data_IF_961416048839
#
_entry.id   IF_961416048839
#
_cell.length_a   1.000
_cell.length_b   1.000
_cell.length_c   1.000
_cell.angle_alpha   90.00
_cell.angle_beta   90.00
_cell.angle_gamma   90.00
#
_symmetry.space_group_name_H-M   'P 1'
#
loop_
_entity.id
_entity.type
_entity.pdbx_description
1 polymer ?
#
# COMPACT_ATOMS: atom_id res chain seq x y z
N UNK A 1 28.15 41.01 22.19
CA UNK A 1 27.23 40.45 21.96
C UNK A 1 26.57 40.11 22.29
N UNK A 2 24.81 40.07 22.55
CA UNK A 2 23.20 39.72 23.19
C UNK A 2 23.08 38.66 23.33
N UNK A 3 23.30 37.77 24.60
CA UNK A 3 22.91 36.48 25.30
C UNK A 3 21.68 36.38 24.44
N UNK A 4 20.33 37.30 24.66
CA UNK A 4 19.15 37.60 24.88
C UNK A 4 18.97 36.89 23.33
N UNK A 5 19.36 36.91 22.23
CA UNK A 5 18.93 36.75 21.11
C UNK A 5 19.02 35.17 20.66
N UNK A 6 19.96 34.53 20.93
CA UNK A 6 20.33 33.37 21.08
C UNK A 6 19.37 32.15 22.12
N UNK A 7 19.06 32.67 23.06
CA UNK A 7 17.92 31.74 23.96
C UNK A 7 16.20 31.94 23.29
N UNK A 8 16.23 33.25 22.48
CA UNK A 8 15.00 33.23 21.62
C UNK A 8 14.70 32.25 20.82
N UNK A 9 16.05 32.44 20.34
CA UNK A 9 16.16 31.48 18.97
C UNK A 9 16.45 29.83 18.86
N UNK A 10 16.59 29.56 19.92
CA UNK A 10 16.32 28.15 21.03
C UNK A 10 15.49 27.56 21.30
N UNK A 11 14.24 28.42 22.13
CA UNK A 11 13.09 27.90 22.50
C UNK A 11 12.30 28.54 20.95
N UNK A 12 12.24 28.68 20.28
CA UNK A 12 11.29 28.96 19.15
C UNK A 12 11.26 27.50 18.42
N UNK A 13 13.02 27.23 18.48
CA UNK A 13 13.18 25.83 17.93
C UNK A 13 12.92 24.44 18.20
N UNK A 14 12.61 24.71 19.44
CA UNK A 14 12.51 23.58 20.53
C UNK A 14 10.84 23.20 20.12
N UNK A 15 10.33 24.60 20.30
CA UNK A 15 8.75 24.96 20.14
C UNK A 15 8.12 24.42 19.22
N UNK A 16 8.78 24.26 17.38
CA UNK A 16 8.57 23.87 16.60
C UNK A 16 8.76 22.30 16.48
N UNK A 17 9.93 21.68 17.15
CA UNK A 17 10.22 20.41 17.07
C UNK A 17 9.01 19.85 17.65
N UNK A 18 8.55 20.08 19.02
CA UNK A 18 7.63 19.60 19.71
C UNK A 18 6.10 19.35 19.21
N UNK A 19 5.82 20.81 18.20
CA UNK A 19 4.76 20.60 18.02
C UNK A 19 4.82 19.96 16.40
N UNK A 20 6.12 19.52 15.49
CA UNK A 20 6.09 19.01 14.36
C UNK A 20 6.21 17.34 15.08
N UNK A 21 6.91 17.13 16.33
CA UNK A 21 6.67 15.54 16.73
C UNK A 21 5.21 15.25 16.93
N UNK A 22 4.62 16.36 17.41
CA UNK A 22 3.28 15.81 17.96
C UNK A 22 1.71 16.03 16.79
N UNK A 23 2.20 16.61 15.54
CA UNK A 23 1.79 16.13 14.00
C UNK A 23 2.41 14.85 13.23
N UNK A 24 3.53 14.64 13.41
CA UNK A 24 4.05 13.32 12.93
C UNK A 24 3.41 12.40 13.53
N UNK A 25 3.26 12.23 15.12
CA UNK A 25 2.96 11.43 15.78
C UNK A 25 1.18 11.04 15.92
N UNK A 26 0.38 12.21 14.75
CA UNK A 26 -0.73 11.98 14.76
C UNK A 26 -1.01 10.30 13.55
N UNK A 27 -1.20 9.78 14.11
CA UNK A 27 -1.49 8.16 13.80
C UNK A 27 -1.65 8.13 12.08
N UNK A 28 -2.62 8.64 11.64
CA UNK A 28 -3.00 8.81 10.35
C UNK A 28 -2.20 9.55 9.62
N UNK A 29 -1.13 10.44 9.63
CA UNK A 29 -0.32 11.12 9.12
C UNK A 29 0.85 10.14 8.97
N UNK A 30 0.96 9.54 9.84
CA UNK A 30 2.07 7.84 9.66
C UNK A 30 1.51 6.79 9.02
N UNK A 31 0.62 6.39 8.69
CA UNK A 31 0.42 5.57 8.28
C UNK A 31 0.08 5.80 6.83
N UNK A 32 -0.37 7.03 6.50
CA UNK A 32 -0.45 7.66 5.19
C UNK A 32 1.20 7.96 4.43
N UNK A 33 1.93 8.24 5.17
CA UNK A 33 3.72 8.43 4.76
C UNK A 33 4.23 7.39 4.31
N UNK A 34 3.62 6.39 5.66
CA UNK A 34 4.54 4.81 4.64
C UNK A 34 3.98 4.43 4.11
N UNK A 35 2.52 4.69 3.40
CA UNK A 35 1.35 4.12 2.35
C UNK A 35 2.47 4.85 1.08
N UNK A 36 2.65 5.80 0.98
CA UNK A 36 3.07 6.68 0.05
C UNK A 36 4.20 6.25 -0.36
N UNK A 37 5.05 5.79 0.81
CA UNK A 37 6.65 5.91 0.45
C UNK A 37 6.72 4.21 -0.07
N UNK A 38 6.13 3.20 0.76
CA UNK A 38 6.07 1.71 0.40
C UNK A 38 5.81 1.84 -1.29
N UNK A 39 4.17 2.43 -1.62
CA UNK A 39 4.01 2.31 -2.94
C UNK A 39 4.39 3.31 -3.89
N UNK A 40 5.52 4.01 -3.54
CA UNK A 40 6.51 4.86 -5.00
C UNK A 40 7.84 3.71 -4.81
N UNK A 41 8.34 2.84 -4.07
CA UNK A 41 9.55 2.05 -3.67
C UNK A 41 8.78 0.90 -4.73
N UNK A 42 7.32 0.28 -4.40
CA UNK A 42 6.87 -0.98 -4.87
C UNK A 42 6.95 -0.69 -6.22
N UNK A 43 6.30 0.55 -7.09
CA UNK A 43 6.07 1.02 -8.42
C UNK A 43 7.26 0.77 -9.23
N UNK A 44 8.80 1.33 -8.70
CA UNK A 44 9.65 1.27 -9.16
C UNK A 44 10.65 -0.18 -9.39
N UNK A 45 10.22 -0.82 -8.34
CA UNK A 45 10.05 -2.43 -8.77
C UNK A 45 9.04 -2.60 -10.06
N UNK A 46 8.21 -2.41 -9.85
CA UNK A 46 7.17 -3.07 -11.22
C UNK A 46 7.77 -2.48 -12.19
N UNK A 47 8.56 -1.06 -12.28
CA UNK A 47 9.07 -0.31 -13.25
C UNK A 47 10.06 -1.11 -13.86
N UNK A 48 11.26 -1.68 -12.79
CA UNK A 48 12.32 -2.24 -13.47
C UNK A 48 11.80 -3.53 -14.04
N UNK A 49 11.03 -4.46 -13.24
CA UNK A 49 10.91 -5.83 -13.96
C UNK A 49 10.13 -5.68 -15.20
N UNK A 50 9.48 -4.36 -15.20
CA UNK A 50 8.56 -4.30 -16.89
C UNK A 50 9.64 -3.81 -18.16
N UNK A 51 10.43 -2.70 -17.73
CA UNK A 51 11.71 -2.39 -18.27
C UNK A 51 12.87 -3.03 -18.79
N UNK A 52 13.30 -3.22 -17.42
CA UNK A 52 14.71 -4.10 -17.42
C UNK A 52 14.75 -5.36 -17.97
N UNK A 53 13.56 -6.18 -17.59
CA UNK A 53 13.24 -7.69 -18.03
C UNK A 53 12.18 -7.81 -19.04
N UNK A 54 11.17 -7.20 -19.01
CA UNK A 54 10.18 -7.71 -20.17
C UNK A 54 10.32 -7.20 -21.38
N UNK A 55 10.79 -5.88 -21.33
CA UNK A 55 11.20 -5.26 -22.92
C UNK A 55 12.05 -5.78 -23.35
N UNK A 56 12.80 -6.10 -22.96
CA UNK A 56 14.34 -7.06 -24.20
C UNK A 56 13.26 -8.67 -24.36
N UNK A 57 12.94 -9.07 -23.45
CA UNK A 57 12.27 -10.65 -23.59
C UNK A 57 11.17 -10.03 -24.57
N UNK A 58 10.22 -9.40 -25.08
CA UNK A 58 9.36 -8.95 -25.60
C UNK A 58 10.01 -8.32 -27.10
N UNK A 59 11.23 -7.70 -26.91
CA UNK A 59 12.35 -7.66 -28.21
C UNK A 59 12.46 -8.77 -29.15
N UNK A 60 12.62 -9.31 -28.15
CA UNK A 60 13.13 -11.33 -28.51
C UNK A 60 11.95 -11.97 -29.73
N UNK A 61 11.27 -11.82 -28.37
CA UNK A 61 9.89 -12.80 -28.99
C UNK A 61 8.77 -12.22 -30.32
N UNK A 62 9.04 -10.53 -30.40
CA UNK A 62 8.10 -9.90 -31.42
C UNK A 62 8.87 -9.56 -32.45
N UNK A 63 10.33 -9.53 -32.33
CA UNK A 63 11.42 -9.59 -33.17
C UNK A 63 11.47 -7.99 -33.43
N UNK A 64 10.26 -6.54 -33.37
CA UNK A 64 9.85 -5.78 -33.98
C UNK A 64 10.18 -4.87 -33.01
N UNK A 65 11.53 -3.90 -33.27
CA UNK A 65 11.71 -2.29 -32.90
C UNK A 65 10.23 -1.57 -33.57
N UNK A 66 9.53 -2.15 -32.91
CA UNK A 66 8.43 -0.58 -33.58
C UNK A 66 8.58 0.71 -32.96
N UNK A 67 9.24 0.84 -32.39
CA UNK A 67 10.01 2.01 -31.87
C UNK A 67 10.99 3.09 -32.94
N UNK A 68 10.97 2.70 -33.81
CA UNK A 68 11.76 3.30 -35.11
C UNK A 68 10.16 3.48 -36.12
N UNK A 69 9.30 3.20 -36.05
CA UNK A 69 8.25 3.16 -36.96
C UNK A 69 7.71 4.78 -36.20
N UNK A 70 8.13 5.81 -37.62
CA UNK A 70 8.28 7.54 -37.53
C UNK A 70 8.13 8.16 -39.24
N UNK A 71 6.44 8.16 -38.67
CA UNK A 71 6.04 9.08 -40.04
C UNK A 71 6.50 10.16 -40.06
N UNK A 72 7.92 10.97 -41.25
CA UNK A 72 7.76 12.09 -40.98
C UNK A 72 7.51 12.84 -41.49
N UNK A 73 6.66 14.13 -41.25
CA UNK A 73 5.87 15.08 -41.29
C UNK A 73 6.86 16.24 -42.09
N UNK A 74 6.24 16.44 -43.34
CA UNK A 74 6.51 17.72 -43.94
C UNK A 74 7.09 19.17 -42.88
N UNK A 75 8.09 19.82 -43.26
CA UNK A 75 7.97 21.05 -42.56
C UNK A 75 9.40 20.86 -41.73
N UNK A 76 10.00 20.14 -41.14
CA UNK A 76 10.95 20.10 -40.16
C UNK A 76 10.38 19.69 -38.54
N UNK A 77 8.91 19.74 -38.50
CA UNK A 77 8.04 19.12 -37.30
C UNK A 77 8.23 17.90 -37.48
N UNK A 78 8.40 17.52 -35.42
CA UNK A 78 8.79 16.20 -34.79
C UNK A 78 8.23 15.38 -35.64
N UNK A 79 9.08 14.22 -35.96
CA UNK A 79 8.39 13.11 -36.55
C UNK A 79 7.12 12.32 -35.50
N UNK A 80 6.05 11.84 -36.27
CA UNK A 80 5.38 11.08 -35.68
C UNK A 80 5.52 9.65 -34.85
N UNK A 81 6.18 9.34 -33.54
CA UNK A 81 6.58 8.49 -32.93
C UNK A 81 5.30 7.48 -32.82
N UNK A 82 4.56 6.76 -33.65
CA UNK A 82 3.42 5.75 -33.47
C UNK A 82 4.52 4.88 -32.77
N UNK A 83 5.41 4.16 -33.59
CA UNK A 83 6.17 2.91 -32.65
C UNK A 83 6.13 3.49 -30.90
N UNK A 84 6.79 4.22 -30.91
CA UNK A 84 6.88 4.73 -29.05
C UNK A 84 5.25 4.57 -28.60
N UNK A 85 4.48 5.10 -29.17
CA UNK A 85 3.61 4.96 -29.01
C UNK A 85 2.72 3.65 -28.44
N UNK A 86 3.20 2.72 -29.47
CA UNK A 86 2.34 1.84 -29.56
C UNK A 86 3.05 0.44 -28.24
N UNK A 87 4.56 1.01 -28.42
CA UNK A 87 5.41 0.01 -27.76
C UNK A 87 5.12 0.65 -26.08
N UNK A 88 4.32 1.69 -25.57
CA UNK A 88 4.48 2.27 -24.69
C UNK A 88 2.87 1.57 -23.95
N UNK A 89 1.68 1.71 -24.99
CA UNK A 89 0.41 1.19 -24.39
C UNK A 89 0.47 -0.33 -24.18
N UNK A 90 1.59 -1.29 -25.03
CA UNK A 90 1.72 -2.78 -24.67
C UNK A 90 2.84 -2.92 -23.49
N UNK A 91 3.79 -1.99 -23.20
CA UNK A 91 4.03 -1.51 -21.50
C UNK A 91 3.00 -1.68 -20.99
N UNK A 92 2.11 -0.43 -20.69
CA UNK A 92 0.95 -0.49 -20.02
C UNK A 92 0.08 -1.94 -19.81
N UNK A 93 -0.08 -2.24 -20.89
CA UNK A 93 -1.24 -3.61 -20.18
C UNK A 93 -0.09 -4.69 -19.81
N UNK A 94 1.16 -4.88 -20.02
CA UNK A 94 1.97 -5.58 -19.34
C UNK A 94 1.94 -5.22 -17.82
N UNK A 95 2.12 -4.02 -17.51
CA UNK A 95 2.20 -3.47 -16.33
C UNK A 95 1.02 -4.05 -15.42
N UNK A 96 -0.02 -3.62 -16.06
CA UNK A 96 -1.35 -4.34 -15.42
C UNK A 96 -1.19 -5.18 -15.37
N UNK A 97 -0.70 -6.40 -15.83
CA UNK A 97 -1.10 -7.53 -15.70
C UNK A 97 -0.38 -8.28 -14.52
N UNK A 98 1.40 -7.83 -14.86
CA UNK A 98 1.89 -7.57 -13.54
C UNK A 98 1.32 -7.86 -12.13
N UNK A 99 0.75 -6.62 -12.33
CA UNK A 99 0.02 -5.52 -10.60
C UNK A 99 -1.18 -6.85 -10.39
N UNK A 100 -1.18 -7.37 -11.42
CA UNK A 100 -2.54 -8.16 -11.09
C UNK A 100 -2.14 -9.30 -10.59
N UNK A 101 -1.06 -10.07 -11.58
CA UNK A 101 -0.72 -11.19 -10.69
C UNK A 101 0.33 -11.09 -9.09
N UNK A 102 0.73 -9.85 -9.11
CA UNK A 102 1.50 -9.73 -7.67
C UNK A 102 0.59 -9.53 -6.27
N UNK A 103 -0.63 -8.58 -6.90
CA UNK A 103 -1.75 -8.29 -6.24
C UNK A 103 -2.57 -10.21 -5.50
N UNK A 104 -2.72 -10.41 -6.86
CA UNK A 104 -3.90 -11.89 -6.53
C UNK A 104 -2.65 -12.89 -5.86
N UNK A 105 -1.52 -13.15 -6.09
CA UNK A 105 -0.56 -13.68 -5.32
C UNK A 105 -0.35 -13.75 -4.04
N UNK A 106 -0.16 -11.86 -3.64
CA UNK A 106 0.02 -11.99 -2.80
C UNK A 106 -1.57 -12.10 -1.56
N UNK A 107 -2.73 -12.27 -2.00
CA UNK A 107 -4.26 -12.38 -1.47
C UNK A 107 -4.24 -13.55 -1.59
N UNK A 108 -3.40 -14.90 -2.26
CA UNK A 108 -3.48 -16.18 -2.22
C UNK A 108 -2.41 -16.62 -0.91
N UNK A 109 -1.59 -15.72 -0.85
CA UNK A 109 -0.59 -16.58 0.32
C UNK A 109 -1.20 -15.59 1.67
N UNK A 110 -1.85 -14.41 1.38
CA UNK A 110 -2.62 -14.08 2.50
C UNK A 110 -3.86 -15.38 3.43
N UNK A 111 -4.55 -15.84 2.34
CA UNK A 111 -5.57 -17.17 2.20
C UNK A 111 -5.06 -18.17 3.17
N UNK A 112 -3.44 -18.34 2.46
CA UNK A 112 -3.20 -19.54 3.03
C UNK A 112 -2.84 -19.62 4.22
N UNK A 113 -2.26 -18.05 5.07
CA UNK A 113 -1.64 -17.79 5.97
C UNK A 113 -3.28 -17.56 7.12
N UNK A 114 -4.19 -17.42 7.00
CA UNK A 114 -5.42 -16.55 7.33
C UNK A 114 -6.61 -18.35 7.66
N UNK A 115 -6.19 -19.17 6.71
CA UNK A 115 -6.52 -20.74 6.77
C UNK A 115 -5.52 -21.42 8.23
N UNK A 116 -4.55 -20.92 7.86
CA UNK A 116 -3.95 -22.01 8.72
C UNK A 116 -3.94 -21.79 10.58
N UNK A 117 -4.09 -20.09 10.55
CA UNK A 117 -4.03 -18.97 11.91
C UNK A 117 -5.67 -19.76 12.24
N UNK A 118 -6.80 -19.60 11.74
CA UNK A 118 -8.20 -20.27 11.95
C UNK A 118 -8.10 -21.71 12.39
N UNK A 119 -7.39 -22.63 11.41
CA UNK A 119 -7.09 -24.21 11.75
C UNK A 119 -6.54 -24.16 13.06
N UNK A 120 -5.07 -23.38 13.57
CA UNK A 120 -4.56 -23.01 14.88
C UNK A 120 -5.45 -23.00 16.08
N UNK A 121 -6.44 -21.95 15.31
CA UNK A 121 -7.29 -20.88 16.54
C UNK A 121 -8.34 -22.11 17.05
N UNK A 122 -9.03 -22.50 15.51
CA UNK A 122 -9.87 -23.58 15.95
C UNK A 122 -9.56 -24.90 16.90
N UNK A 123 -8.36 -25.39 16.80
CA UNK A 123 -7.53 -26.96 17.49
C UNK A 123 -7.00 -26.20 18.98
N UNK A 124 -7.26 -25.01 19.25
CA UNK A 124 -6.43 -24.44 20.64
C UNK A 124 -7.28 -23.44 21.00
N UNK A 125 -8.81 -23.51 20.96
CA UNK A 125 -10.19 -23.24 22.00
C UNK A 125 -10.95 -23.74 21.99
N UNK A 126 -10.39 -24.90 23.79
CA UNK A 126 -11.73 -25.05 24.05
C UNK A 126 -12.82 -24.33 24.18
N UNK A 127 -14.13 -25.18 23.58
CA UNK A 127 -15.26 -23.96 23.61
C UNK A 127 -15.58 -23.06 24.73
N UNK A 128 -14.92 -22.04 25.07
CA UNK A 128 -15.23 -20.83 25.77
C UNK A 128 -16.58 -20.48 25.66
N UNK A 129 -17.38 -19.94 26.45
CA UNK A 129 -19.24 -19.66 26.29
C UNK A 129 -18.87 -18.39 24.75
N UNK A 130 -19.81 -18.79 24.66
CA UNK A 130 -19.72 -17.75 22.46
C UNK A 130 -20.42 -16.35 23.60
N UNK A 131 -19.65 -15.14 22.94
CA UNK A 131 -20.68 -13.72 23.56
C UNK A 131 -21.96 -13.99 24.09
N UNK A 132 -22.68 -14.59 22.99
CA UNK A 132 -24.13 -15.05 23.19
C UNK A 132 -24.73 -15.80 24.72
N UNK A 133 -23.92 -16.63 25.12
CA UNK A 133 -23.65 -17.39 25.92
C UNK A 133 -23.42 -16.04 27.54
N UNK A 134 -22.48 -15.64 27.21
CA UNK A 134 -22.49 -14.84 28.41
C UNK A 134 -23.31 -13.20 28.23
N UNK A 135 -23.86 -13.18 27.30
CA UNK A 135 -24.73 -12.24 27.33
C UNK A 135 -25.94 -12.63 27.79
N UNK A 136 -26.62 -14.06 27.63
CA UNK A 136 -27.76 -14.97 28.10
C UNK A 136 -27.20 -15.05 29.73
N UNK A 137 -26.53 -15.13 29.96
CA UNK A 137 -25.81 -15.35 31.49
C UNK A 137 -25.78 -14.01 32.35
N UNK A 138 -25.14 -12.97 31.35
CA UNK A 138 -25.58 -11.39 32.27
C UNK A 138 -27.16 -11.17 32.44
N UNK A 139 -28.27 -11.05 31.93
CA UNK A 139 -28.92 -11.23 31.28
C UNK A 139 -30.30 -11.77 32.38
N UNK A 140 -29.96 -12.84 32.77
CA UNK A 140 -30.07 -13.84 33.84
C UNK A 140 -29.97 -13.26 34.90
N UNK A 141 -28.76 -12.81 35.24
CA UNK A 141 -28.31 -12.02 36.66
C UNK A 141 -28.71 -11.18 36.83
N UNK A 142 -29.38 -10.26 35.58
CA UNK A 142 -29.80 -8.52 35.72
C UNK A 142 -31.37 -9.35 36.48
N UNK A 143 -31.95 -10.42 35.82
CA UNK A 143 -33.59 -10.38 36.02
C UNK A 143 -33.86 -10.49 37.56
N UNK A 144 -32.53 -11.54 37.71
CA UNK A 144 -32.69 -12.33 39.48
C UNK A 144 -32.43 -11.37 40.59
N UNK A 145 -31.33 -10.08 40.04
CA UNK A 145 -31.20 -8.87 41.27
C UNK A 145 -32.69 -7.99 41.43
N UNK A 146 -33.34 -7.77 39.84
CA UNK A 146 -34.67 -7.24 39.67
C UNK A 146 -35.74 -7.73 40.70
N UNK A 147 -35.27 -8.70 40.54
CA UNK A 147 -36.83 -9.39 41.81
C UNK A 147 -35.96 -9.71 43.12
N UNK A 148 -35.00 -9.41 43.71
CA UNK A 148 -34.31 -9.34 44.86
C UNK A 148 -34.77 -8.29 45.36
N UNK A 149 -34.74 -6.92 44.40
CA UNK A 149 -34.83 -5.66 45.07
C UNK A 149 -36.16 -4.99 45.05
N UNK A 150 -37.36 -5.64 44.53
CA UNK A 150 -38.81 -5.50 44.83
C UNK A 150 -39.55 -6.86 45.66
#
# INVERSE_FOLDING_TARGET
MNQNHVKQGLEHSRKFLDEFRAFALKGNVMDMAIGVIIGASFQSIVASLTGDILNPLLGIAFSTDFSNVVIPLPNGADPLRIGAFLSAVINFVIMAFVLFCLVKFMGRLMRIGQRKKEAAEAAAKPAGPTQEELLAKILAELQAQNHRDA
#
